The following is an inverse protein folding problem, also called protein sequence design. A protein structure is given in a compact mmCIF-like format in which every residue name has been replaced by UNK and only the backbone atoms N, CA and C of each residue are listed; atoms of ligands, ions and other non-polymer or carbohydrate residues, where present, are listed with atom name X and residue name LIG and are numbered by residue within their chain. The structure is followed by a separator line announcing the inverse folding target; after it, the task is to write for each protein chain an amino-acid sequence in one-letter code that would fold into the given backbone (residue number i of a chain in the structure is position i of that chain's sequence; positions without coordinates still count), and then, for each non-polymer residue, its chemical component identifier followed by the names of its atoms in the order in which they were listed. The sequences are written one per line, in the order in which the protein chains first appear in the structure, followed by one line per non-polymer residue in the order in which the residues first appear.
data_IF_643176676560
#
_entry.id   IF_643176676560
#
_cell.length_a   1.000
_cell.length_b   1.000
_cell.length_c   1.000
_cell.angle_alpha   90.00
_cell.angle_beta   90.00
_cell.angle_gamma   90.00
#
_symmetry.space_group_name_H-M   'P 1'
#
loop_
_entity.id
_entity.type
_entity.pdbx_description
1 polymer ?
#
# COMPACT_ATOMS: atom_id res chain seq x y z
N UNK A 1 -4.17 4.51 1.69
CA UNK A 1 -3.25 3.71 2.23
C UNK A 1 -3.67 2.72 3.63
N UNK A 2 -4.29 1.91 3.42
CA UNK A 2 -4.59 0.72 4.16
C UNK A 2 -3.58 -0.10 4.63
N UNK A 3 -3.30 -1.38 5.18
CA UNK A 3 -2.55 -2.66 5.30
C UNK A 3 -3.34 -3.63 4.11
N UNK A 4 -2.62 -4.18 3.82
CA UNK A 4 -2.67 -5.48 2.78
C UNK A 4 -3.76 -6.81 3.85
N UNK A 5 -4.07 -6.89 4.03
CA UNK A 5 -5.14 -8.59 4.16
C UNK A 5 -6.02 -8.93 3.54
N UNK A 6 -6.94 -10.07 3.98
CA UNK A 6 -7.64 -10.81 3.07
C UNK A 6 -8.82 -9.87 3.23
N UNK A 7 -8.89 -9.26 3.84
CA UNK A 7 -10.42 -8.21 3.61
C UNK A 7 -9.88 -6.79 3.00
N UNK A 8 -9.06 -6.83 2.39
CA UNK A 8 -7.81 -5.21 1.91
C UNK A 8 -7.58 -5.47 0.85
N UNK A 9 -7.45 -7.37 0.29
CA UNK A 9 -7.21 -7.81 -1.23
C UNK A 9 -7.89 -7.34 -2.31
N UNK A 10 -7.42 -6.61 -3.59
CA UNK A 10 -8.21 -5.97 -4.03
C UNK A 10 -9.83 -5.49 -4.00
N UNK A 11 -9.51 -4.68 -3.00
CA UNK A 11 -10.78 -3.72 -3.14
C UNK A 11 -10.66 -2.54 -3.78
N UNK A 12 -9.97 -2.23 -4.63
CA UNK A 12 -10.07 -1.70 -5.84
C UNK A 12 -10.10 -2.68 -7.00
N UNK A 13 -11.36 -3.03 -7.47
CA UNK A 13 -11.20 -3.89 -8.38
C UNK A 13 -12.80 -3.54 -9.54
N UNK A 14 -13.07 -4.26 -10.33
CA UNK A 14 -14.11 -3.47 -11.37
C UNK A 14 -15.47 -2.96 -11.01
N UNK A 15 -15.90 -3.07 -9.51
CA UNK A 15 -17.10 -2.81 -8.99
C UNK A 15 -16.50 -1.62 -8.73
N UNK A 16 -15.58 -1.28 -7.68
CA UNK A 16 -15.26 0.34 -7.40
C UNK A 16 -14.52 1.72 -8.19
N UNK A 17 -14.06 0.61 -9.54
CA UNK A 17 -13.92 1.54 -10.41
C UNK A 17 -15.00 1.71 -11.60
N UNK A 18 -16.49 1.28 -11.35
CA UNK A 18 -17.71 1.30 -12.03
C UNK A 18 -18.29 2.50 -11.41
N UNK A 19 -18.29 2.58 -10.06
CA UNK A 19 -18.28 4.01 -9.23
C UNK A 19 -17.79 5.20 -9.04
N UNK A 20 -16.40 5.13 -9.60
CA UNK A 20 -15.73 6.42 -9.65
C UNK A 20 -15.66 7.18 -10.74
N UNK A 21 -15.98 8.13 -10.89
CA UNK A 21 -16.09 9.51 -12.08
C UNK A 21 -14.94 9.53 -13.09
N UNK A 22 -14.94 9.23 -14.29
CA UNK A 22 -14.21 9.57 -15.04
C UNK A 22 -13.06 10.49 -15.28
N UNK A 23 -13.29 11.52 -14.79
CA UNK A 23 -11.99 12.41 -14.40
C UNK A 23 -11.30 12.29 -12.99
N UNK A 24 -11.52 11.26 -12.66
CA UNK A 24 -10.73 10.95 -11.17
C UNK A 24 -9.55 9.95 -11.50
N UNK A 25 -8.56 10.48 -10.49
CA UNK A 25 -6.86 9.91 -10.66
C UNK A 25 -6.81 8.72 -9.67
N UNK A 26 -6.47 7.55 -9.50
CA UNK A 26 -6.14 6.39 -8.45
C UNK A 26 -5.26 6.54 -8.08
N UNK A 27 -4.36 6.85 -6.82
CA UNK A 27 -3.09 6.57 -6.40
C UNK A 27 -3.31 5.92 -5.47
N UNK A 28 -2.08 4.61 -5.82
CA UNK A 28 -1.60 3.61 -5.07
C UNK A 28 -0.72 4.28 -4.00
N UNK A 29 -0.35 4.42 -2.90
CA UNK A 29 0.90 4.42 -2.21
C UNK A 29 1.27 4.00 -1.27
N UNK A 30 0.04 2.54 -0.57
CA UNK A 30 -0.06 1.48 0.56
C UNK A 30 0.65 0.33 0.09
N UNK A 31 -0.15 -0.28 -0.62
CA UNK A 31 0.23 -1.98 -1.22
C UNK A 31 -0.43 -2.43 -2.47
N UNK A 32 0.59 -2.65 -3.24
CA UNK A 32 0.19 -3.43 -4.39
C UNK A 32 -1.00 -4.02 -5.16
N UNK A 33 -1.47 -5.05 -4.08
CA UNK A 33 -2.29 -5.95 -4.27
C UNK A 33 -3.47 -4.97 -3.03
N UNK A 34 -3.55 -4.28 -3.50
CA UNK A 34 -5.07 -3.39 -2.75
C UNK A 34 -6.04 -3.04 -3.79
N UNK A 35 -4.77 -2.89 -4.72
CA UNK A 35 -5.46 -2.41 -6.24
C UNK A 35 -5.57 -3.64 -7.70
N UNK A 36 -6.75 -4.11 -7.60
CA UNK A 36 -6.57 -5.27 -8.96
C UNK A 36 -6.27 -4.63 -10.20
N UNK A 37 -4.78 -4.89 -10.83
CA UNK A 37 -4.14 -4.64 -12.17
C UNK A 37 -4.43 -5.26 -13.50
N UNK A 38 -5.40 -5.88 -13.30
CA UNK A 38 -6.19 -6.26 -14.74
C UNK A 38 -7.54 -5.27 -14.31
N UNK A 39 -7.97 -5.24 -13.31
CA UNK A 39 -9.33 -4.31 -13.62
C UNK A 39 -8.93 -2.80 -13.79
N UNK A 40 -7.63 -2.32 -13.20
CA UNK A 40 -7.26 -0.77 -13.57
C UNK A 40 -6.80 -0.33 -14.43
N UNK A 41 -6.24 -1.57 -15.19
CA UNK A 41 -5.58 -1.25 -16.90
C UNK A 41 -6.53 -1.24 -17.56
N UNK A 42 -7.84 -2.37 -17.52
CA UNK A 42 -8.93 -2.28 -18.31
C UNK A 42 -9.75 -0.81 -18.03
N UNK A 43 -9.69 -0.04 -16.75
CA UNK A 43 -10.09 0.93 -16.88
C UNK A 43 -9.55 2.17 -17.33
N UNK A 44 -8.36 2.01 -17.39
CA UNK A 44 -7.02 3.08 -17.73
C UNK A 44 -7.34 3.13 -19.35
N UNK A 45 -7.73 1.59 -19.82
CA UNK A 45 -7.65 1.50 -21.87
C UNK A 45 -9.08 2.18 -21.86
N UNK A 46 -10.13 1.75 -20.94
CA UNK A 46 -11.71 2.07 -21.56
C UNK A 46 -11.64 3.44 -20.87
N UNK A 47 -10.95 4.27 -20.75
CA UNK A 47 -11.29 5.87 -20.11
C UNK A 47 -11.87 5.81 -18.97
N UNK A 48 -12.57 5.03 -18.48
CA UNK A 48 -13.71 4.95 -17.10
C UNK A 48 -12.59 5.96 -15.80
N UNK A 49 -11.63 6.03 -15.81
CA UNK A 49 -10.63 6.96 -15.18
C UNK A 49 -9.68 7.55 -15.76
N UNK A 50 -9.76 9.13 -14.99
CA UNK A 50 -8.38 9.99 -16.18
C UNK A 50 -6.93 8.86 -15.95
N UNK A 51 -6.73 8.50 -14.47
CA UNK A 51 -5.48 8.18 -14.46
C UNK A 51 -5.03 7.31 -13.10
N UNK A 52 -3.76 6.49 -14.02
CA UNK A 52 -3.57 5.51 -12.08
C UNK A 52 -2.07 5.93 -11.70
N UNK A 53 -1.81 6.18 -10.55
CA UNK A 53 -0.43 6.26 -10.20
C UNK A 53 -0.22 5.24 -9.09
N UNK A 54 1.17 4.35 -8.80
CA UNK A 54 1.49 3.77 -7.90
C UNK A 54 2.52 3.61 -7.48
N UNK A 55 3.29 3.34 -6.61
CA UNK A 55 4.58 3.59 -5.80
C UNK A 55 4.75 2.06 -5.47
N UNK A 56 3.58 0.78 -5.25
CA UNK A 56 3.75 -0.20 -4.85
C UNK A 56 3.39 -0.94 -5.95
N UNK A 57 3.90 -2.42 -5.55
CA UNK A 57 3.98 -3.50 -6.50
C UNK A 57 3.33 -4.52 -5.64
N UNK A 58 2.39 -6.06 -6.59
CA UNK A 58 1.78 -7.03 -5.98
C UNK A 58 3.60 -8.10 -4.81
N UNK A 59 4.12 -7.55 -6.29
CA UNK A 59 5.58 -8.74 -5.96
C UNK A 59 6.57 -7.44 -6.08
N UNK A 60 7.69 -6.82 -5.00
CA UNK A 60 8.24 -6.34 -5.50
C UNK A 60 9.82 -6.84 -5.21
N UNK A 61 10.95 -6.44 -5.80
CA UNK A 61 10.95 -5.47 -6.67
C UNK A 61 10.06 -5.89 -8.24
N UNK A 62 9.68 -4.76 -8.70
CA UNK A 62 8.65 -5.68 -9.77
C UNK A 62 9.40 -5.91 -11.10
N UNK A 63 9.70 -6.95 -11.09
CA UNK A 63 10.63 -7.61 -11.82
C UNK A 63 9.53 -7.79 -13.25
N UNK A 64 9.77 -7.68 -14.59
CA UNK A 64 9.12 -7.29 -16.33
C UNK A 64 9.08 -8.97 -15.91
N UNK A 65 7.33 -8.93 -15.92
CA UNK A 65 6.81 -10.20 -16.35
C UNK A 65 5.66 -10.46 -14.80
N UNK A 66 6.51 -9.48 -13.87
CA UNK A 66 5.40 -9.80 -12.71
C UNK A 66 4.46 -8.87 -12.19
N UNK A 67 4.37 -7.70 -13.12
CA UNK A 67 3.15 -7.12 -12.88
C UNK A 67 2.96 -6.60 -14.38
N UNK A 68 1.66 -6.56 -14.78
CA UNK A 68 1.13 -6.35 -15.71
C UNK A 68 1.34 -4.51 -16.02
N UNK A 69 1.61 -3.76 -15.13
CA UNK A 69 1.50 -2.02 -14.89
C UNK A 69 2.83 -2.19 -15.69
N UNK A 70 3.83 -3.19 -15.94
CA UNK A 70 4.90 -2.66 -16.42
C UNK A 70 4.76 -3.00 -18.54
N UNK A 71 3.57 -2.69 -18.83
CA UNK A 71 2.95 -3.18 -20.67
C UNK A 71 3.42 -1.98 -21.13
N UNK A 72 4.08 -1.90 -22.05
CA UNK A 72 4.12 -0.36 -23.08
C UNK A 72 2.68 0.78 -23.45
N UNK A 73 1.80 -0.36 -23.27
CA UNK A 73 0.40 0.46 -23.73
C UNK A 73 -0.61 0.42 -22.65
N UNK A 74 -0.09 1.09 -21.78
CA UNK A 74 -0.97 1.60 -20.80
C UNK A 74 -1.09 3.10 -20.50
N UNK A 75 -2.20 4.08 -20.94
CA UNK A 75 -1.98 5.12 -21.09
C UNK A 75 -2.01 6.10 -19.71
N UNK A 76 -1.81 7.07 -19.33
CA UNK A 76 -1.94 7.94 -17.83
C UNK A 76 -1.47 7.13 -16.54
N UNK A 77 -0.66 6.06 -17.17
CA UNK A 77 0.11 5.08 -15.95
C UNK A 77 1.44 5.71 -15.83
N UNK A 78 1.15 6.00 -14.18
CA UNK A 78 2.61 6.91 -13.75
C UNK A 78 2.93 5.57 -12.68
N UNK A 79 4.17 5.18 -12.51
CA UNK A 79 4.62 4.35 -11.45
C UNK A 79 6.18 5.01 -11.02
N UNK A 80 6.30 4.63 -9.95
CA UNK A 80 7.43 4.74 -8.98
C UNK A 80 7.92 3.49 -8.33
N UNK A 81 8.84 3.06 -7.83
CA UNK A 81 9.59 1.88 -7.65
C UNK A 81 9.83 2.05 -5.49
N UNK A 82 9.03 2.12 -4.88
CA UNK A 82 8.98 2.24 -3.66
C UNK A 82 9.28 3.36 -2.87
N UNK A 83 9.25 4.64 -3.61
CA UNK A 83 9.65 5.58 -2.95
C UNK A 83 9.33 7.03 -2.38
N UNK A 84 8.05 6.54 -2.55
CA UNK A 84 6.94 7.44 -1.34
C UNK A 84 7.08 7.89 -0.21
N UNK A 85 7.63 6.72 0.06
CA UNK A 85 8.16 7.31 2.08
C UNK A 85 9.60 8.42 1.53
N UNK A 86 10.52 8.22 0.97
CA UNK A 86 11.59 9.10 0.91
C UNK A 86 11.68 10.20 0.90
N UNK A 87 11.02 11.48 1.92
CA UNK A 87 11.42 12.63 2.50
C UNK A 87 12.36 12.90 3.56
N UNK A 88 12.60 14.11 3.45
CA UNK A 88 13.85 14.40 4.84
C UNK A 88 12.64 14.12 6.06
N UNK A 89 11.26 14.91 6.00
CA UNK A 89 10.75 14.57 7.21
C UNK A 89 10.27 13.13 7.52
N UNK A 90 10.26 12.04 6.44
CA UNK A 90 9.79 10.64 6.61
C UNK A 90 10.69 9.82 7.50
N UNK A 91 11.99 10.29 6.40
CA UNK A 91 13.62 9.97 7.45
C UNK A 91 13.81 10.22 8.74
N UNK A 92 13.31 11.22 9.04
CA UNK A 92 14.03 11.96 10.39
C UNK A 92 12.73 11.72 11.29
N UNK A 93 11.75 11.66 10.91
CA UNK A 93 10.31 10.59 11.85
C UNK A 93 10.76 9.63 12.07
N UNK A 94 11.17 8.48 10.73
CA UNK A 94 11.90 7.04 11.32
C UNK A 94 12.77 6.94 12.06
N UNK A 95 13.77 7.99 12.10
CA UNK A 95 14.77 7.55 13.06
C UNK A 95 14.47 7.67 14.46
N UNK A 96 13.49 9.31 14.58
CA UNK A 96 13.11 8.90 16.15
C UNK A 96 12.26 8.29 16.43
N UNK A 97 11.58 7.26 15.80
CA UNK A 97 10.60 6.38 15.78
C UNK A 97 11.36 5.10 16.10
N UNK A 98 12.80 4.87 15.32
CA UNK A 98 13.33 3.52 15.84
C UNK A 98 14.32 4.11 17.21
N UNK A 99 14.72 5.35 17.73
CA UNK A 99 15.68 5.86 18.58
C UNK A 99 14.28 5.38 20.10
N UNK A 100 13.20 5.87 19.90
CA UNK A 100 12.27 6.17 20.66
C UNK A 100 12.02 4.36 21.18
N UNK A 101 11.64 3.86 20.19
CA UNK A 101 11.69 1.98 20.58
C UNK A 101 12.43 1.42 21.32
N UNK A 102 13.85 1.70 20.66
CA UNK A 102 14.73 1.30 21.39
C UNK A 102 15.09 1.67 22.89
N UNK A 103 15.11 2.82 22.99
CA UNK A 103 14.96 3.76 24.55
C UNK A 103 13.63 2.99 25.38
N UNK A 104 12.45 3.16 25.04
CA UNK A 104 11.37 2.43 25.63
C UNK A 104 11.43 0.79 25.78
N UNK A 105 12.34 0.20 24.97
CA UNK A 105 12.51 -1.32 24.85
C UNK A 105 13.75 -1.47 26.35
N UNK A 106 14.61 -0.33 26.17
CA UNK A 106 15.59 -0.43 27.26
C UNK A 106 15.27 -0.35 28.90
N UNK A 107 14.37 0.68 28.90
CA UNK A 107 13.85 0.84 29.69
C UNK A 107 12.18 0.42 30.49
N UNK A 108 11.45 -0.98 30.14
CA UNK A 108 10.41 -1.23 29.88
C UNK A 108 9.48 -0.75 29.33
N UNK A 109 9.64 0.57 28.97
CA UNK A 109 8.33 1.43 28.76
C UNK A 109 8.23 0.93 27.02
N UNK A 110 7.86 -0.23 26.52
CA UNK A 110 7.61 -0.66 25.33
C UNK A 110 6.18 0.47 24.76
N UNK A 111 7.03 1.16 23.55
CA UNK A 111 5.75 2.09 22.18
C UNK A 111 6.13 1.56 21.26
N UNK A 112 4.79 2.06 20.18
CA UNK A 112 4.33 1.18 19.04
C UNK A 112 4.59 -0.15 18.67
N UNK A 113 4.18 -0.50 20.07
CA UNK A 113 3.67 -2.49 19.60
C UNK A 113 2.64 -3.08 18.74
N UNK A 114 2.90 -3.66 18.41
CA UNK A 114 1.90 -4.33 17.40
C UNK A 114 1.27 -5.60 18.06
N UNK A 115 -0.15 -5.27 18.47
CA UNK A 115 -0.58 -6.81 18.51
C UNK A 115 -1.21 -7.87 17.74
N UNK A 116 -0.94 -8.71 17.58
CA UNK A 116 -0.96 -9.91 16.93
C UNK A 116 -2.44 -10.43 17.44
N UNK A 117 -3.70 -10.14 17.14
CA UNK A 117 -4.61 -11.14 17.26
C UNK A 117 -4.43 -12.23 16.82
N UNK A 118 -4.01 -13.71 17.86
CA UNK A 118 -4.39 -15.09 17.67
C UNK A 118 -5.95 -15.08 17.83
N UNK A 119 -6.05 -15.84 16.32
CA UNK A 119 -7.77 -16.00 16.65
C UNK A 119 -8.29 -17.06 17.58
N UNK A 120 -7.52 -17.15 18.29
CA UNK A 120 -7.55 -18.11 19.51
C UNK A 120 -7.55 -17.19 20.87
N UNK A 121 -8.47 -17.24 21.16
CA UNK A 121 -8.53 -16.39 22.75
C UNK A 121 -8.44 -15.19 22.90
N UNK A 122 -9.58 -14.77 23.39
CA UNK A 122 -9.76 -12.65 23.87
C UNK A 122 -8.38 -12.95 24.87
N UNK A 123 -7.19 -12.39 24.50
CA UNK A 123 -5.90 -11.93 25.20
C UNK A 123 -5.62 -10.52 24.84
N UNK A 124 -6.02 -9.86 26.45
CA UNK A 124 -5.64 -8.47 26.92
C UNK A 124 -4.04 -8.54 26.06
N UNK A 125 -3.48 -7.42 25.24
CA UNK A 125 -2.51 -6.93 25.32
C UNK A 125 -1.75 -7.45 27.08
N UNK A 126 -1.14 -8.35 27.21
CA UNK A 126 -0.19 -7.89 28.32
C UNK A 126 0.67 -7.52 28.41
N UNK A 127 1.11 -6.53 28.78
CA UNK A 127 2.20 -5.48 29.17
C UNK A 127 3.29 -6.69 29.15
N UNK A 128 3.93 -7.08 28.81
CA UNK A 128 5.75 -7.37 29.20
C UNK A 128 6.61 -6.62 29.92
#
# INVERSE_FOLDING_TARGET
TCPLTELTANMISEKELQLIQSNCIVVNVGRGGLVNEEAIIAALKGRKIAGYATDVFPVEPAPKGNTLLLSSDIPNLTLSPHLAWYSSESIERQQASIQAIVEGFASGNCVNLVCYRSAEKGSECSQL
#
